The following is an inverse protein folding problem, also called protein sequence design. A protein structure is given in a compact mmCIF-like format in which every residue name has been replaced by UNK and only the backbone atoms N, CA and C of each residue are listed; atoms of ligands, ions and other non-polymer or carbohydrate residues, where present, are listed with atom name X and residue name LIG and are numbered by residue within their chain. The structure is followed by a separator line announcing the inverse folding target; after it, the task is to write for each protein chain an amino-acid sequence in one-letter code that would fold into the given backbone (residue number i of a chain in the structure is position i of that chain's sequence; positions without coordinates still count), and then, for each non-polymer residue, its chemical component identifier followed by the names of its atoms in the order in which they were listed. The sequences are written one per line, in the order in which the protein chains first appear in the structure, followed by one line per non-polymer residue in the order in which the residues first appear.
data_IF_205890217129
#
_entry.id   IF_205890217129
#
_cell.length_a   1.000
_cell.length_b   1.000
_cell.length_c   1.000
_cell.angle_alpha   90.00
_cell.angle_beta   90.00
_cell.angle_gamma   90.00
#
_symmetry.space_group_name_H-M   'P 1'
#
loop_
_entity.id
_entity.type
_entity.pdbx_description
1 polymer ?
#
# COMPACT_ATOMS: atom_id res chain seq x y z
N UNK A 1 4.18 -20.81 -12.50
CA UNK A 1 3.48 -20.45 -11.38
C UNK A 1 2.61 -19.88 -11.82
N UNK A 2 1.15 -20.27 -11.54
CA UNK A 2 -0.06 -20.09 -11.79
C UNK A 2 -0.37 -18.33 -11.42
N UNK A 3 -0.92 -17.90 -12.34
CA UNK A 3 -1.14 -15.96 -12.05
C UNK A 3 -2.26 -15.83 -10.85
N UNK A 4 -2.91 -16.63 -10.90
CA UNK A 4 -3.89 -16.14 -9.33
C UNK A 4 -3.10 -17.02 -8.17
N UNK A 5 -2.50 -17.91 -8.16
CA UNK A 5 -1.23 -17.92 -6.97
C UNK A 5 -0.17 -16.63 -6.64
N UNK A 6 0.51 -16.32 -7.85
CA UNK A 6 0.70 -14.92 -8.23
C UNK A 6 0.10 -13.75 -6.92
N UNK A 7 -0.49 -13.61 -7.80
CA UNK A 7 -1.96 -12.61 -6.80
C UNK A 7 -2.10 -12.57 -5.15
N UNK A 8 -2.06 -13.98 -4.86
CA UNK A 8 -2.61 -14.27 -3.49
C UNK A 8 -1.00 -14.21 -2.65
N UNK A 9 -0.03 -14.63 -3.59
CA UNK A 9 1.08 -14.35 -2.67
C UNK A 9 1.69 -12.64 -2.33
N UNK A 10 0.94 -11.93 -3.33
CA UNK A 10 1.42 -10.68 -3.62
C UNK A 10 0.14 -9.84 -2.25
N UNK A 11 -0.91 -10.46 -2.56
CA UNK A 11 -2.22 -10.17 -1.51
C UNK A 11 -1.27 -10.42 -0.12
N UNK A 12 -1.35 -11.32 0.30
CA UNK A 12 -0.56 -11.51 1.79
C UNK A 12 0.40 -10.76 2.05
N UNK A 13 1.51 -10.67 1.35
CA UNK A 13 2.91 -9.80 1.26
C UNK A 13 2.55 -8.35 1.39
N UNK A 14 1.01 -7.86 0.98
CA UNK A 14 0.88 -6.46 1.44
C UNK A 14 0.38 -6.34 2.74
N UNK A 15 -0.51 -7.77 3.25
CA UNK A 15 -0.88 -7.78 4.93
C UNK A 15 0.19 -7.62 5.68
N UNK A 16 1.17 -7.81 5.28
CA UNK A 16 2.16 -7.66 5.77
C UNK A 16 3.16 -6.82 5.93
N UNK A 17 3.18 -5.98 4.96
CA UNK A 17 3.82 -4.68 4.82
C UNK A 17 3.07 -3.59 5.16
N UNK A 18 1.66 -3.26 4.79
CA UNK A 18 0.80 -2.48 5.66
C UNK A 18 0.84 -2.48 6.90
N UNK A 19 0.56 -3.48 7.59
CA UNK A 19 0.81 -3.55 8.97
C UNK A 19 1.97 -3.32 9.62
N UNK A 20 3.49 -3.58 9.36
CA UNK A 20 4.24 -2.68 9.12
C UNK A 20 4.08 -1.30 9.45
N UNK A 21 4.38 -0.79 8.31
CA UNK A 21 4.19 0.22 7.74
C UNK A 21 3.10 1.51 8.52
N UNK A 22 1.71 1.01 8.84
CA UNK A 22 1.09 1.49 9.52
C UNK A 22 1.50 1.39 11.01
N UNK A 23 1.89 0.53 11.89
CA UNK A 23 2.52 0.01 13.05
C UNK A 23 3.76 1.37 13.33
N UNK A 24 4.76 1.04 12.22
CA UNK A 24 5.84 2.09 12.19
C UNK A 24 5.60 3.20 12.19
N UNK A 25 4.61 3.58 11.41
CA UNK A 25 3.91 5.52 11.75
C UNK A 25 3.39 5.64 13.05
N UNK A 26 2.90 4.77 13.33
CA UNK A 26 2.13 4.74 14.86
C UNK A 26 3.34 4.82 15.75
N UNK A 27 3.90 3.97 15.85
CA UNK A 27 4.76 3.97 17.19
C UNK A 27 6.56 4.68 16.89
N UNK A 28 6.82 5.49 16.02
CA UNK A 28 8.23 4.88 15.20
C UNK A 28 8.04 6.36 14.01
N UNK A 29 6.90 7.22 13.92
CA UNK A 29 6.89 8.37 12.54
C UNK A 29 8.44 9.15 12.45
N UNK A 30 8.93 9.39 13.01
CA UNK A 30 10.18 10.05 12.62
C UNK A 30 11.11 9.41 12.44
N UNK A 31 11.83 7.77 13.05
CA UNK A 31 12.19 7.13 11.93
C UNK A 31 11.49 6.20 10.86
N UNK A 32 10.82 5.78 10.51
CA UNK A 32 9.89 5.78 9.56
C UNK A 32 10.03 6.77 7.91
N UNK A 33 9.70 8.30 8.85
CA UNK A 33 9.71 9.35 7.87
C UNK A 33 11.30 9.34 7.16
N UNK A 34 12.18 9.64 7.93
CA UNK A 34 13.74 9.22 7.91
C UNK A 34 14.15 8.41 6.80
N UNK A 35 13.47 7.06 7.24
CA UNK A 35 13.76 5.54 6.21
C UNK A 35 13.13 6.00 4.88
N UNK A 36 12.44 6.85 5.01
CA UNK A 36 11.36 6.61 3.30
C UNK A 36 12.11 7.79 3.13
N UNK A 37 12.77 8.98 3.16
CA UNK A 37 13.74 9.65 2.66
C UNK A 37 13.94 11.39 2.98
N UNK A 38 12.96 11.47 4.10
CA UNK A 38 12.15 12.85 4.22
C UNK A 38 13.51 13.18 5.27
N UNK A 39 13.88 14.47 5.17
CA UNK A 39 14.90 14.95 6.49
C UNK A 39 14.60 15.23 7.62
N UNK A 40 15.17 15.35 8.72
CA UNK A 40 14.41 15.43 9.72
C UNK A 40 12.78 16.02 9.83
N UNK A 41 11.73 15.28 10.30
CA UNK A 41 10.87 15.57 10.01
C UNK A 41 10.40 16.63 11.30
N UNK A 42 9.49 17.68 10.41
CA UNK A 42 9.19 18.44 12.11
C UNK A 42 8.12 18.26 13.02
N UNK A 43 7.68 18.66 14.07
CA UNK A 43 6.84 18.02 15.30
C UNK A 43 5.61 17.57 14.27
N UNK A 44 4.77 18.27 13.69
CA UNK A 44 3.56 18.31 12.59
C UNK A 44 3.63 17.31 11.65
N UNK A 45 4.71 17.28 11.08
CA UNK A 45 4.69 15.85 10.31
C UNK A 45 4.97 14.56 10.70
N UNK A 46 5.31 14.87 12.11
CA UNK A 46 5.58 13.07 12.75
C UNK A 46 3.92 13.19 13.21
N UNK A 47 3.38 14.17 13.76
CA UNK A 47 1.89 14.11 14.31
C UNK A 47 0.79 13.47 12.80
N UNK A 48 1.38 14.37 11.81
CA UNK A 48 0.73 13.92 10.59
C UNK A 48 0.51 12.42 10.00
N UNK A 49 1.74 12.16 10.01
CA UNK A 49 2.36 11.01 9.02
C UNK A 49 1.82 9.61 10.37
N UNK A 50 2.10 10.22 11.64
CA UNK A 50 1.07 8.93 13.25
C UNK A 50 -0.89 8.89 12.67
N UNK A 51 -1.35 10.24 11.98
CA UNK A 51 -3.19 10.05 11.45
C UNK A 51 -2.60 9.00 10.32
N UNK A 52 -1.61 8.73 9.90
CA UNK A 52 -1.98 8.18 8.52
C UNK A 52 -1.74 6.95 8.77
N UNK A 53 -1.51 6.24 9.74
CA UNK A 53 -1.52 4.75 10.41
C UNK A 53 -2.75 4.40 10.34
N UNK A 54 -3.73 4.38 10.82
CA UNK A 54 -5.05 4.24 10.32
C UNK A 54 -5.18 3.83 8.84
N UNK A 55 -5.32 4.58 8.28
CA UNK A 55 -5.36 4.12 6.51
C UNK A 55 -4.22 2.54 6.11
N UNK A 56 -2.90 2.85 6.84
CA UNK A 56 -2.76 1.36 6.13
C UNK A 56 -3.03 0.26 6.93
N UNK A 57 -3.36 0.57 8.41
CA UNK A 57 -4.52 -0.80 8.95
C UNK A 57 -5.52 -1.22 8.59
N UNK A 58 -6.51 -0.18 7.81
CA UNK A 58 -7.09 -0.50 6.85
C UNK A 58 -6.98 -0.85 5.96
N UNK A 59 -6.16 -0.89 5.08
CA UNK A 59 -5.73 -1.17 3.91
C UNK A 59 -4.82 -3.01 4.30
N UNK A 60 -4.48 -3.00 5.47
CA UNK A 60 -3.98 -4.51 6.05
C UNK A 60 -5.50 -5.18 6.42
N UNK A 61 -6.05 -4.78 6.51
CA UNK A 61 -7.77 -5.30 7.18
C UNK A 61 -8.48 -5.94 5.81
N UNK A 62 -8.34 -4.77 4.94
CA UNK A 62 -9.06 -5.34 3.83
C UNK A 62 -8.41 -6.42 3.00
N UNK A 63 -7.12 -6.19 2.90
CA UNK A 63 -6.07 -7.65 2.47
C UNK A 63 -6.54 -8.84 3.24
N UNK A 64 -6.28 -8.77 4.70
CA UNK A 64 -7.08 -9.91 5.05
C UNK A 64 -8.20 -10.83 4.91
N UNK A 65 -9.09 -9.64 4.86
CA UNK A 65 -10.94 -9.65 4.33
C UNK A 65 -10.50 -10.73 2.94
N UNK A 66 -9.83 -9.71 1.76
CA UNK A 66 -10.06 -10.46 0.44
C UNK A 66 -9.57 -12.50 0.29
N UNK A 67 -8.11 -12.16 1.18
CA UNK A 67 -7.26 -13.18 1.29
C UNK A 67 -8.35 -14.62 2.00
N UNK A 68 -9.18 -14.04 3.11
CA UNK A 68 -10.24 -15.32 3.68
C UNK A 68 -11.55 -15.71 2.78
N UNK A 69 -12.14 -14.22 2.37
CA UNK A 69 -13.16 -14.75 2.17
C UNK A 69 -12.91 -14.86 0.25
N UNK A 70 -11.97 -14.18 -0.43
CA UNK A 70 -11.96 -14.35 -1.96
C UNK A 70 -13.54 -14.04 -2.47
N UNK A 71 -13.92 -13.13 -2.18
CA UNK A 71 -15.23 -13.04 -3.19
C UNK A 71 -14.60 -11.78 -4.43
N UNK A 72 -15.86 -11.76 -5.27
CA UNK A 72 -15.25 -11.16 -6.73
C UNK A 72 -15.29 -9.65 -5.76
N UNK A 73 -16.47 -9.17 -4.74
CA UNK A 73 -16.70 -7.87 -4.77
C UNK A 73 -15.02 -7.44 -3.73
N UNK A 74 -14.75 -8.70 -3.31
CA UNK A 74 -13.42 -8.17 -2.07
C UNK A 74 -12.53 -7.72 -2.68
N UNK A 75 -11.70 -8.46 -3.99
CA UNK A 75 -11.11 -8.12 -5.39
C UNK A 75 -11.36 -6.91 -5.89
N UNK A 76 -12.40 -6.49 -6.29
CA UNK A 76 -12.74 -5.11 -7.03
C UNK A 76 -12.68 -4.26 -5.82
N UNK A 77 -12.79 -4.56 -4.65
CA UNK A 77 -12.54 -3.25 -3.39
C UNK A 77 -10.70 -3.29 -3.32
N UNK A 78 -10.06 -4.32 -3.22
CA UNK A 78 -8.28 -3.87 -3.54
C UNK A 78 -7.89 -3.66 -4.76
N UNK A 79 -8.73 -3.55 -5.46
CA UNK A 79 -8.69 -2.97 -6.89
C UNK A 79 -8.57 -1.41 -7.13
N UNK A 80 -9.51 -1.15 -6.13
CA UNK A 80 -9.79 0.47 -5.84
C UNK A 80 -8.97 0.84 -5.31
N UNK A 81 -8.90 0.11 -4.09
CA UNK A 81 -7.85 0.85 -2.89
C UNK A 81 -6.45 0.91 -3.54
N UNK A 82 -5.53 -0.27 -4.42
CA UNK A 82 -4.64 0.34 -4.73
C UNK A 82 -4.60 0.88 -6.16
N UNK A 83 -5.73 1.24 -6.69
CA UNK A 83 -6.11 2.15 -7.90
C UNK A 83 -5.32 3.88 -7.16
N UNK A 84 -6.04 4.22 -6.07
CA UNK A 84 -6.27 5.50 -5.13
C UNK A 84 -4.18 5.52 -4.57
N UNK A 85 -3.53 4.65 -4.46
CA UNK A 85 -2.06 4.66 -4.26
C UNK A 85 -1.72 5.23 -5.59
N UNK A 86 -1.69 5.04 -6.43
CA UNK A 86 -1.02 5.16 -8.05
C UNK A 86 -0.96 6.84 -7.40
N UNK A 87 -2.57 7.93 -7.09
CA UNK A 87 -2.39 9.09 -7.30
C UNK A 87 -1.52 9.54 -6.00
N UNK A 88 -1.60 8.91 -4.69
CA UNK A 88 -0.72 8.88 -3.39
C UNK A 88 0.58 8.79 -3.56
N UNK A 89 1.00 7.84 -3.97
CA UNK A 89 2.70 7.77 -4.38
C UNK A 89 2.73 8.95 -5.69
N UNK A 90 2.04 9.86 -6.27
CA UNK A 90 2.51 10.54 -7.28
C UNK A 90 2.79 11.91 -6.00
N UNK A 91 2.12 12.20 -5.90
CA UNK A 91 1.86 13.64 -4.74
C UNK A 91 2.63 13.30 -3.99
N UNK A 92 3.18 11.92 -2.99
CA UNK A 92 4.12 12.20 -2.20
C UNK A 92 5.61 11.88 -2.86
N UNK A 93 5.88 11.37 -4.34
CA UNK A 93 6.96 11.38 -4.93
C UNK A 93 6.91 13.12 -5.14
N UNK A 94 5.93 14.17 -5.38
CA UNK A 94 6.27 15.87 -6.01
C UNK A 94 6.97 16.26 -4.52
N UNK A 95 6.86 15.63 -3.34
CA UNK A 95 7.58 16.27 -1.86
C UNK A 95 8.38 17.53 -2.03
N UNK A 96 9.00 18.46 -1.84
CA UNK A 96 9.96 19.18 -1.74
C UNK A 96 10.83 18.04 -0.81
N UNK A 97 10.42 18.24 0.67
CA UNK A 97 11.00 17.32 1.90
C UNK A 97 11.74 15.78 0.93
N UNK A 98 11.55 15.54 -0.01
CA UNK A 98 12.56 14.09 -0.20
C UNK A 98 13.27 14.49 -0.67
N UNK A 99 14.45 14.06 0.04
CA UNK A 99 15.92 15.03 -0.22
C UNK A 99 16.80 13.89 -0.75
N UNK A 100 16.40 12.62 -0.04
CA UNK A 100 17.15 11.20 -0.31
C UNK A 100 17.46 10.82 -1.59
N UNK A 101 18.60 10.20 -2.18
CA UNK A 101 18.91 10.21 -3.16
C UNK A 101 17.92 8.89 -3.83
N UNK A 102 17.29 8.77 -4.79
CA UNK A 102 16.43 7.55 -4.95
C UNK A 102 15.04 6.77 -4.16
N UNK A 103 14.65 7.95 -3.06
CA UNK A 103 13.31 8.09 -2.45
C UNK A 103 12.34 8.28 -3.74
N UNK A 104 12.41 9.37 -4.23
CA UNK A 104 11.21 9.79 -5.47
C UNK A 104 10.97 8.44 -6.29
N UNK A 105 12.41 7.66 -6.83
CA UNK A 105 11.93 6.79 -7.59
C UNK A 105 11.40 5.48 -7.06
N UNK A 106 11.90 5.67 -5.57
CA UNK A 106 11.19 4.03 -4.91
C UNK A 106 9.39 4.23 -5.13
N UNK A 107 9.02 5.89 -4.65
CA UNK A 107 7.57 6.47 -4.92
C UNK A 107 7.27 5.70 -5.93
N UNK A 108 7.74 6.39 -7.24
CA UNK A 108 7.14 5.91 -8.71
C UNK A 108 7.20 4.53 -9.03
N UNK A 109 7.85 3.44 -8.43
CA UNK A 109 7.88 2.19 -8.23
C UNK A 109 6.98 1.74 -7.76
N UNK A 110 6.87 2.53 -6.23
CA UNK A 110 5.17 1.97 -5.48
C UNK A 110 3.97 2.62 -6.26
N UNK A 111 4.17 3.13 -7.12
CA UNK A 111 2.71 3.85 -8.21
C UNK A 111 2.60 2.33 -9.21
N UNK A 112 3.90 2.05 -9.72
CA UNK A 112 3.55 1.68 -10.80
C UNK A 112 3.26 -0.23 -10.38
N UNK A 113 3.66 -0.13 -9.32
CA UNK A 113 3.65 -1.51 -8.47
C UNK A 113 2.21 -1.63 -8.49
N UNK A 114 1.46 -0.46 -7.59
CA UNK A 114 -0.04 -0.33 -7.45
C UNK A 114 -0.77 -0.58 -8.41
N UNK A 115 -0.90 0.09 -9.99
CA UNK A 115 -1.26 -0.07 -10.89
C UNK A 115 -1.07 -1.61 -11.78
N UNK A 116 -0.37 -2.34 -11.37
CA UNK A 116 -0.38 -3.52 -11.70
C UNK A 116 -1.18 -4.26 -10.41
N UNK A 117 -1.42 -4.21 -9.50
CA UNK A 117 -1.67 -4.50 -8.56
C UNK A 117 -3.00 -4.35 -8.03
N UNK A 118 -3.80 -2.99 -9.08
CA UNK A 118 -5.43 -2.58 -9.17
C UNK A 118 -5.43 -3.51 -10.40
N UNK A 119 -4.68 -3.68 -11.41
CA UNK A 119 -5.36 -4.26 -12.57
C UNK A 119 -5.13 -5.77 -12.33
N UNK A 120 -4.68 -6.01 -11.30
CA UNK A 120 -4.36 -7.62 -11.03
C UNK A 120 -5.83 -8.20 -10.34
N UNK A 121 -5.62 -7.60 -9.46
CA UNK A 121 -7.17 -7.74 -8.46
C UNK A 121 -8.31 -7.48 -9.30
N UNK A 122 -8.15 -6.38 -10.36
CA UNK A 122 -9.43 -6.21 -10.93
C UNK A 122 -10.13 -7.40 -12.26
N UNK A 123 -8.45 -8.22 -12.60
CA UNK A 123 -8.61 -9.25 -12.85
C UNK A 123 -9.04 -10.30 -12.47
N UNK A 124 -8.75 -10.99 -10.63
CA UNK A 124 -9.49 -11.85 -10.04
C UNK A 124 -11.02 -11.89 -9.74
N UNK A 125 -11.26 -10.19 -9.33
CA UNK A 125 -12.49 -10.46 -9.49
C UNK A 125 -13.51 -10.57 -10.77
N UNK A 126 -13.26 -10.34 -12.01
CA UNK A 126 -14.09 -10.86 -13.36
C UNK A 126 -14.05 -12.35 -13.08
N UNK A 127 -12.76 -13.29 -12.07
CA UNK A 127 -13.17 -14.29 -12.52
C UNK A 127 -13.65 -15.28 -11.41
N UNK A 128 -14.04 -14.70 -10.81
CA UNK A 128 -14.95 -14.68 -9.23
C UNK A 128 -14.31 -15.47 -8.10
N UNK A 129 -13.07 -15.03 -7.98
CA UNK A 129 -12.42 -15.06 -6.65
C UNK A 129 -12.05 -16.42 -6.00
N UNK A 130 -11.93 -17.53 -6.76
CA UNK A 130 -11.64 -18.86 -6.56
C UNK A 130 -12.12 -19.78 -5.38
N UNK A 131 -13.43 -19.05 -5.02
CA UNK A 131 -14.32 -19.99 -4.06
C UNK A 131 -15.84 -19.72 -4.15
N UNK A 132 -16.56 -20.29 -5.42
CA UNK A 132 -17.78 -20.86 -5.70
C UNK A 132 -17.97 -21.30 -4.10
#
# INVERSE_FOLDING_TARGET
MELVTLVRIVNRQMIGFDLVLGGAALVAPAATLRLLGHDEPSPDAKHLFRRCAPVWLTFAAAHAVAERRGSAADWQSLAWLRGTEIATDALWSASPALSRPGARAALRLASASNLAMAAAFAWMSRRGGGRA
#
